data_IF_124654653167
#
_entry.id   IF_124654653167
#
_cell.length_a   1.000
_cell.length_b   1.000
_cell.length_c   1.000
_cell.angle_alpha   90.00
_cell.angle_beta   90.00
_cell.angle_gamma   90.00
#
_symmetry.space_group_name_H-M   'P 1'
#
loop_
_entity.id
_entity.type
_entity.pdbx_description
1 polymer ?
#
# COMPACT_ATOMS: atom_id res chain seq x y z
N UNK A 1 8.74 -24.15 0.61
CA UNK A 1 7.83 -24.21 -0.80
C UNK A 1 6.57 -24.92 -0.29
N UNK A 2 5.66 -23.76 0.19
CA UNK A 2 3.82 -24.05 -0.50
C UNK A 2 3.53 -22.48 -0.59
N UNK A 3 2.74 -22.75 -1.60
CA UNK A 3 2.69 -21.94 -2.99
C UNK A 3 1.62 -20.54 -2.60
N UNK A 4 1.88 -19.53 -3.29
CA UNK A 4 0.59 -18.42 -4.23
C UNK A 4 -0.43 -19.28 -4.30
N UNK A 5 -1.85 -19.49 -3.61
CA UNK A 5 -2.84 -19.57 -4.64
C UNK A 5 -4.10 -18.69 -3.76
N UNK A 6 -4.41 -17.51 -4.27
CA UNK A 6 -6.15 -16.97 -3.94
C UNK A 6 -6.70 -15.79 -4.51
N UNK A 7 -6.11 -15.78 -5.82
CA UNK A 7 -7.14 -14.95 -6.30
C UNK A 7 -8.32 -15.32 -7.94
N UNK A 8 -8.92 -15.63 -7.61
CA UNK A 8 -10.09 -15.32 -8.89
C UNK A 8 -11.01 -16.76 -9.14
N UNK A 9 -12.65 -16.95 -8.62
CA UNK A 9 -13.50 -17.30 -9.49
C UNK A 9 -13.50 -18.59 -10.20
N UNK A 10 -15.40 -18.57 -10.89
CA UNK A 10 -16.70 -18.72 -9.99
C UNK A 10 -17.30 -20.13 -9.97
N UNK A 11 -18.42 -20.50 -9.07
CA UNK A 11 -19.58 -21.39 -9.49
C UNK A 11 -20.70 -21.12 -8.35
N UNK A 12 -21.63 -20.97 -9.57
CA UNK A 12 -22.80 -21.26 -9.55
C UNK A 12 -23.65 -22.39 -9.51
N UNK A 13 -24.45 -22.53 -8.39
CA UNK A 13 -25.56 -23.31 -8.27
C UNK A 13 -25.72 -24.78 -9.00
N UNK A 14 -26.41 -25.83 -8.21
CA UNK A 14 -27.56 -26.09 -7.86
C UNK A 14 -27.79 -27.31 -7.33
N UNK A 15 -28.65 -26.79 -5.57
CA UNK A 15 -30.01 -27.85 -4.91
C UNK A 15 -29.51 -28.66 -3.96
N UNK A 16 -30.34 -28.57 -3.12
CA UNK A 16 -31.67 -27.95 -2.30
C UNK A 16 -31.14 -28.00 -0.60
N UNK A 17 -31.41 -27.27 0.04
CA UNK A 17 -31.91 -27.22 1.47
C UNK A 17 -31.45 -27.89 2.49
N UNK A 18 -30.71 -26.95 3.59
CA UNK A 18 -31.16 -27.21 4.98
C UNK A 18 -30.72 -25.87 5.71
N UNK A 19 -31.54 -25.36 6.25
CA UNK A 19 -31.44 -24.05 6.90
C UNK A 19 -30.87 -24.37 7.93
N UNK A 20 -29.36 -23.76 7.95
CA UNK A 20 -28.86 -23.59 9.08
C UNK A 20 -28.98 -22.14 9.49
N UNK A 21 -29.20 -21.96 10.81
CA UNK A 21 -30.30 -20.34 11.50
C UNK A 21 -28.64 -20.10 11.95
N UNK A 22 -28.46 -19.55 10.99
CA UNK A 22 -26.50 -18.31 10.85
C UNK A 22 -27.46 -16.83 11.95
N UNK A 23 -28.66 -16.59 11.77
CA UNK A 23 -29.21 -15.25 12.37
C UNK A 23 -29.48 -15.62 14.05
N UNK A 24 -28.95 -16.64 14.37
CA UNK A 24 -29.11 -17.50 16.03
C UNK A 24 -28.35 -17.05 16.47
N UNK A 25 -26.90 -17.34 16.00
CA UNK A 25 -25.27 -17.49 16.54
C UNK A 25 -25.00 -15.83 16.67
N UNK A 26 -25.15 -14.97 15.85
CA UNK A 26 -24.80 -13.66 15.89
C UNK A 26 -25.83 -13.06 16.92
N UNK A 27 -26.97 -13.43 17.72
CA UNK A 27 -27.28 -13.02 18.82
C UNK A 27 -26.62 -13.26 20.00
N UNK A 28 -26.84 -15.18 19.80
CA UNK A 28 -25.96 -15.88 21.12
C UNK A 28 -24.86 -15.29 21.41
N UNK A 29 -23.47 -14.55 20.45
CA UNK A 29 -22.43 -14.64 20.35
C UNK A 29 -22.59 -12.61 21.04
N UNK A 30 -23.39 -11.93 20.60
CA UNK A 30 -23.87 -10.92 21.41
C UNK A 30 -23.72 -10.96 22.77
N UNK A 31 -25.07 -11.61 23.03
CA UNK A 31 -25.21 -11.88 24.46
C UNK A 31 -24.69 -12.69 25.51
N UNK A 32 -23.20 -13.62 24.48
CA UNK A 32 -22.67 -14.11 25.50
C UNK A 32 -21.88 -13.41 25.64
N UNK A 33 -21.25 -12.14 24.82
CA UNK A 33 -19.85 -11.37 25.15
C UNK A 33 -20.56 -10.55 26.26
N UNK A 34 -22.15 -9.80 26.30
CA UNK A 34 -22.70 -8.98 27.51
C UNK A 34 -22.94 -9.93 28.79
N UNK A 35 -22.93 -11.51 28.37
CA UNK A 35 -23.00 -12.15 30.13
C UNK A 35 -21.63 -12.27 30.27
N UNK A 36 -20.64 -12.06 29.68
CA UNK A 36 -19.08 -12.72 30.31
C UNK A 36 -18.94 -11.24 30.86
N UNK A 37 -19.59 -10.24 30.56
CA UNK A 37 -18.79 -8.32 30.92
C UNK A 37 -19.45 -8.39 31.95
N UNK A 38 -20.89 -8.55 32.33
CA UNK A 38 -21.28 -8.92 33.69
C UNK A 38 -20.37 -9.29 34.81
N UNK A 39 -19.91 -10.38 34.58
CA UNK A 39 -18.98 -11.09 35.57
C UNK A 39 -18.08 -11.50 35.76
N UNK A 40 -17.26 -10.42 34.75
CA UNK A 40 -15.84 -9.91 34.85
C UNK A 40 -15.57 -8.83 35.91
N UNK A 41 -14.47 -9.05 36.51
CA UNK A 41 -13.99 -7.97 37.91
C UNK A 41 -13.78 -6.78 36.40
N UNK A 42 -14.06 -5.52 37.10
CA UNK A 42 -14.32 -4.34 35.76
C UNK A 42 -12.16 -3.80 35.26
N UNK A 43 -11.43 -4.85 35.86
CA UNK A 43 -9.82 -3.90 36.13
C UNK A 43 -9.08 -4.93 34.67
N UNK A 44 -9.85 -5.92 34.16
CA UNK A 44 -9.14 -6.73 32.86
C UNK A 44 -9.93 -6.51 32.08
N UNK A 45 -8.71 -5.84 31.09
CA UNK A 45 -9.34 -5.14 30.19
C UNK A 45 -9.54 -6.32 29.18
N UNK A 46 -10.04 -6.69 28.31
CA UNK A 46 -10.68 -7.25 27.09
C UNK A 46 -10.24 -6.64 25.79
N UNK A 47 -9.66 -7.56 25.02
CA UNK A 47 -9.12 -7.24 23.65
C UNK A 47 -9.80 -7.89 22.29
N UNK A 48 -10.50 -7.19 21.55
CA UNK A 48 -11.00 -7.57 20.30
C UNK A 48 -10.05 -7.64 19.33
N UNK A 49 -9.03 -8.78 18.52
CA UNK A 49 -8.16 -8.34 17.56
C UNK A 49 -9.06 -9.01 16.45
N UNK A 50 -8.87 -7.89 15.38
CA UNK A 50 -9.64 -7.66 13.98
C UNK A 50 -8.99 -7.63 13.10
N UNK A 51 -8.97 -8.08 11.51
CA UNK A 51 -8.98 -7.77 10.19
C UNK A 51 -9.11 -6.15 10.29
N UNK A 52 -8.44 -5.87 8.61
CA UNK A 52 -9.01 -4.59 8.29
C UNK A 52 -10.24 -4.21 7.96
N UNK A 53 -10.97 -5.43 7.42
CA UNK A 53 -12.18 -5.34 7.48
C UNK A 53 -13.15 -5.01 8.45
N UNK A 54 -12.50 -4.35 9.82
CA UNK A 54 -13.12 -4.15 10.62
C UNK A 54 -13.25 -2.62 10.54
N UNK A 55 -11.62 -2.40 10.10
CA UNK A 55 -11.60 -1.04 10.31
C UNK A 55 -12.75 -0.09 9.04
N UNK A 56 -13.70 0.18 9.53
CA UNK A 56 -14.78 1.42 9.30
C UNK A 56 -15.20 2.01 10.08
N UNK A 57 -15.26 3.21 9.97
CA UNK A 57 -16.00 4.40 11.11
C UNK A 57 -17.04 3.94 11.88
N UNK A 58 -17.73 3.54 10.82
CA UNK A 58 -19.41 2.69 11.67
C UNK A 58 -18.98 1.42 12.46
N UNK A 59 -18.01 0.92 12.03
CA UNK A 59 -17.84 -0.73 12.77
C UNK A 59 -16.73 -0.65 14.23
N UNK A 60 -15.77 0.62 14.10
CA UNK A 60 -15.03 0.96 15.03
C UNK A 60 -15.53 1.80 16.32
N UNK A 61 -17.02 2.50 15.20
CA UNK A 61 -17.67 3.55 16.67
C UNK A 61 -18.83 2.10 17.26
N UNK A 62 -18.59 0.91 16.91
CA UNK A 62 -19.73 -0.47 17.30
C UNK A 62 -19.53 -0.79 18.76
N UNK A 63 -18.13 -0.81 19.14
CA UNK A 63 -17.99 -1.20 20.44
C UNK A 63 -17.99 0.00 21.75
N UNK A 64 -18.57 -0.85 22.45
CA UNK A 64 -18.76 0.37 23.85
C UNK A 64 -17.48 1.08 24.20
N UNK A 65 -17.45 2.06 25.37
CA UNK A 65 -16.37 2.65 25.88
C UNK A 65 -15.42 1.62 26.55
N UNK A 66 -15.40 0.57 27.26
CA UNK A 66 -14.82 -0.56 27.61
C UNK A 66 -14.36 -1.34 26.83
N UNK A 67 -14.41 -1.48 25.69
CA UNK A 67 -14.18 -2.25 24.68
C UNK A 67 -13.30 -2.22 24.25
N UNK A 68 -11.78 -2.95 24.01
CA UNK A 68 -10.48 -2.40 23.41
C UNK A 68 -10.50 -3.39 22.58
N UNK A 69 -9.77 -2.44 21.07
CA UNK A 69 -9.68 -3.76 19.81
C UNK A 69 -8.09 -3.34 19.49
N UNK A 70 -7.65 -4.11 18.76
CA UNK A 70 -6.33 -4.11 18.04
C UNK A 70 -6.92 -5.00 17.01
N UNK A 71 -6.85 -3.55 15.27
CA UNK A 71 -6.77 -4.18 13.89
C UNK A 71 -5.87 -3.47 13.22
N UNK A 72 -5.83 -3.96 11.73
CA UNK A 72 -5.22 -2.84 10.90
C UNK A 72 -5.92 -1.99 9.94
N UNK A 73 -5.66 -0.68 9.85
CA UNK A 73 -5.92 0.04 8.93
C UNK A 73 -5.77 -0.36 7.52
N UNK A 74 -6.52 0.18 7.07
CA UNK A 74 -6.05 -0.27 5.28
C UNK A 74 -5.70 0.82 4.87
N UNK A 75 -4.58 0.59 3.81
CA UNK A 75 -3.88 1.26 3.20
C UNK A 75 -4.56 2.18 2.04
N UNK A 76 -5.83 2.09 2.14
CA UNK A 76 -6.73 3.12 1.22
C UNK A 76 -7.05 4.09 2.16
N UNK A 77 -6.65 4.45 3.39
CA UNK A 77 -6.50 5.53 4.46
C UNK A 77 -5.26 6.06 3.88
N UNK A 78 -5.61 7.58 3.78
CA UNK A 78 -4.79 8.28 2.95
C UNK A 78 -3.49 8.43 4.07
N UNK A 79 -3.73 8.83 5.61
CA UNK A 79 -3.18 8.79 6.83
C UNK A 79 -2.02 7.56 6.87
N UNK A 80 -2.94 6.37 6.61
CA UNK A 80 -2.65 5.29 6.86
C UNK A 80 -0.99 4.65 5.94
N UNK A 81 -1.68 5.51 4.45
CA UNK A 81 -0.63 5.47 3.43
C UNK A 81 0.61 6.11 3.84
N UNK A 82 0.16 7.17 4.16
CA UNK A 82 1.67 8.26 4.19
C UNK A 82 2.38 7.82 5.13
N UNK A 83 2.13 7.20 6.40
CA UNK A 83 2.53 6.55 7.32
C UNK A 83 3.71 5.64 6.84
N UNK A 84 3.00 4.88 6.21
CA UNK A 84 3.73 3.52 5.67
C UNK A 84 5.05 4.01 4.87
N UNK A 85 4.58 5.16 4.27
CA UNK A 85 5.55 5.40 2.69
C UNK A 85 6.67 6.59 3.77
N UNK A 86 6.65 7.15 4.64
CA UNK A 86 7.12 8.47 5.21
C UNK A 86 8.60 7.49 5.96
N UNK A 87 9.64 8.73 5.66
CA UNK A 87 11.08 8.37 6.23
C UNK A 87 10.61 8.84 7.91
N UNK A 88 10.59 8.12 8.74
CA UNK A 88 10.22 7.82 10.22
C UNK A 88 11.18 7.45 10.96
N UNK A 89 11.49 7.80 12.24
CA UNK A 89 12.51 7.61 12.93
C UNK A 89 11.76 5.63 13.11
N UNK A 90 12.40 4.51 13.20
CA UNK A 90 11.57 3.45 14.20
C UNK A 90 12.80 3.03 15.11
N UNK A 91 12.00 2.53 16.44
CA UNK A 91 12.60 1.85 17.85
C UNK A 91 12.55 1.05 17.76
N UNK A 92 13.58 -0.21 17.88
CA UNK A 92 13.80 -1.60 18.18
C UNK A 92 13.31 -2.22 18.91
N UNK A 93 12.06 -2.85 18.43
CA UNK A 93 11.43 -3.46 19.62
C UNK A 93 12.07 -4.56 20.40
N UNK A 94 11.36 -5.19 21.68
CA UNK A 94 11.72 -5.97 22.59
C UNK A 94 11.88 -7.59 21.76
N UNK A 95 11.20 -8.08 20.56
CA UNK A 95 11.48 -8.93 19.96
C UNK A 95 12.19 -8.26 18.72
N UNK A 96 13.31 -9.43 18.66
CA UNK A 96 14.88 -9.18 17.55
C UNK A 96 13.53 -9.42 15.69
N UNK A 97 14.30 -8.35 15.03
CA UNK A 97 13.67 -8.41 13.69
C UNK A 97 12.35 -7.79 13.74
N UNK A 98 11.97 -7.11 14.53
CA UNK A 98 10.89 -5.73 14.63
C UNK A 98 11.40 -4.36 14.89
N UNK A 99 11.04 -3.12 14.51
CA UNK A 99 10.91 -1.87 15.33
C UNK A 99 9.51 -1.59 14.89
N UNK A 100 9.01 -0.50 15.87
CA UNK A 100 8.31 0.74 16.18
C UNK A 100 8.26 1.71 15.48
N UNK A 101 7.48 2.82 15.28
CA UNK A 101 7.27 3.94 15.49
C UNK A 101 5.31 4.25 15.49
N UNK A 102 5.30 5.27 16.83
CA UNK A 102 3.90 5.33 17.33
C UNK A 102 3.46 6.50 17.07
N UNK A 103 2.40 6.52 16.96
CA UNK A 103 1.64 8.32 16.04
C UNK A 103 0.22 7.65 16.76
N UNK A 104 -0.23 9.09 17.71
CA UNK A 104 -1.62 8.99 18.03
C UNK A 104 -2.73 9.65 16.59
N UNK A 105 -3.58 9.28 16.63
CA UNK A 105 -4.61 9.64 15.53
C UNK A 105 -5.77 9.56 15.87
N UNK A 106 -6.57 10.84 15.61
CA UNK A 106 -8.11 10.77 16.17
C UNK A 106 -8.52 9.56 13.90
N UNK A 107 -9.28 8.91 14.01
CA UNK A 107 -9.99 8.64 13.46
C UNK A 107 -11.56 8.14 13.71
N UNK A 108 -12.25 8.66 13.04
CA UNK A 108 -13.59 7.89 13.47
C UNK A 108 -14.21 8.74 14.12
N UNK A 109 -13.78 9.67 14.86
CA UNK A 109 -13.77 9.96 16.66
C UNK A 109 -13.60 9.40 17.61
N UNK A 110 -12.61 9.11 17.13
CA UNK A 110 -11.86 8.45 18.01
C UNK A 110 -10.62 8.48 18.10
N UNK A 111 -9.78 8.90 19.33
CA UNK A 111 -8.66 8.85 19.60
C UNK A 111 -8.02 7.20 19.55
N UNK A 112 -6.66 6.86 18.92
CA UNK A 112 -6.04 5.77 18.47
C UNK A 112 -4.57 5.98 18.43
N UNK A 113 -4.02 4.92 19.65
CA UNK A 113 -2.49 4.58 18.75
C UNK A 113 -2.45 3.84 17.54
N UNK A 114 -1.62 4.29 16.94
CA UNK A 114 -1.08 3.62 15.30
C UNK A 114 0.10 3.47 15.56
N UNK A 115 0.50 2.04 15.64
CA UNK A 115 1.59 1.78 15.41
C UNK A 115 1.56 1.46 13.92
N UNK A 116 3.10 2.06 13.43
CA UNK A 116 3.92 1.32 12.28
C UNK A 116 5.07 0.22 12.73
N UNK A 117 5.02 -0.76 12.45
CA UNK A 117 5.63 -2.09 12.93
C UNK A 117 6.31 -2.42 11.34
N UNK A 118 7.95 -2.73 11.54
CA UNK A 118 8.41 -2.76 10.56
C UNK A 118 9.14 -4.74 10.51
N UNK A 119 8.61 -5.75 10.04
CA UNK A 119 9.45 -6.56 10.18
C UNK A 119 10.22 -6.73 8.84
N UNK A 120 11.50 -7.57 9.40
CA UNK A 120 12.24 -7.74 8.84
C UNK A 120 12.02 -9.11 8.43
N UNK A 121 11.44 -10.13 8.94
CA UNK A 121 11.05 -11.37 7.86
C UNK A 121 9.85 -11.13 6.83
N UNK A 122 8.84 -10.33 7.37
CA UNK A 122 7.92 -9.73 6.20
C UNK A 122 9.18 -8.94 5.16
N UNK A 123 10.10 -8.18 5.60
CA UNK A 123 10.85 -7.36 4.49
C UNK A 123 11.52 -8.31 3.51
N UNK A 124 12.12 -9.77 4.13
CA UNK A 124 12.90 -10.38 3.02
C UNK A 124 11.92 -11.18 2.59
N UNK A 125 10.42 -11.68 2.76
CA UNK A 125 9.95 -12.08 1.73
C UNK A 125 9.06 -11.16 0.96
N UNK A 126 9.33 -10.23 0.91
CA UNK A 126 8.49 -9.03 0.35
C UNK A 126 9.52 -8.46 -0.52
N UNK A 127 10.87 -8.95 -0.72
CA UNK A 127 11.97 -8.31 -1.41
C UNK A 127 12.01 -9.32 -2.86
N UNK A 128 11.46 -10.35 -3.19
CA UNK A 128 11.54 -11.04 -4.37
C UNK A 128 10.38 -10.72 -4.82
N UNK A 129 9.35 -10.12 -4.58
CA UNK A 129 8.34 -9.72 -5.43
C UNK A 129 8.19 -8.28 -5.93
N UNK A 130 9.26 -7.59 -4.72
CA UNK A 130 9.63 -6.24 -4.71
C UNK A 130 10.52 -6.46 -6.57
N UNK A 131 11.56 -7.17 -6.54
CA UNK A 131 12.53 -7.68 -7.44
C UNK A 131 11.88 -7.95 -9.24
N UNK A 132 10.56 -8.99 -8.94
CA UNK A 132 10.05 -8.96 -10.00
C UNK A 132 8.72 -7.73 -10.44
N UNK A 133 8.64 -6.86 -9.66
CA UNK A 133 7.47 -5.38 -9.59
C UNK A 133 8.27 -4.82 -10.30
N UNK A 134 9.53 -4.43 -10.07
CA UNK A 134 10.72 -3.45 -10.10
C UNK A 134 10.92 -3.92 -11.64
N UNK A 135 11.35 -5.38 -12.30
CA UNK A 135 11.05 -5.77 -13.39
C UNK A 135 9.97 -5.29 -14.33
N UNK A 136 9.23 -5.45 -13.99
CA UNK A 136 7.99 -4.80 -14.46
C UNK A 136 7.57 -3.41 -15.26
N UNK A 137 8.04 -2.59 -14.02
CA UNK A 137 8.00 -1.06 -14.06
C UNK A 137 8.69 -0.64 -15.12
N UNK A 138 10.46 -1.50 -15.08
CA UNK A 138 10.93 -0.82 -16.00
C UNK A 138 10.77 -1.52 -17.35
N UNK A 139 10.25 -2.02 -17.42
CA UNK A 139 9.86 -2.64 -19.03
C UNK A 139 8.63 -1.87 -19.59
N UNK A 140 7.41 -1.31 -18.69
CA UNK A 140 6.70 -0.58 -18.79
C UNK A 140 7.05 0.95 -19.41
N UNK A 141 8.48 1.39 -18.29
CA UNK A 141 8.61 2.62 -18.29
C UNK A 141 9.63 2.68 -19.78
N UNK A 142 10.75 1.84 -19.89
CA UNK A 142 11.41 1.58 -21.27
C UNK A 142 10.66 1.65 -22.69
N UNK A 143 9.67 1.01 -21.99
CA UNK A 143 8.09 1.24 -23.75
C UNK A 143 7.51 2.43 -23.52
N UNK A 144 7.06 2.97 -22.45
CA UNK A 144 6.80 4.55 -22.47
C UNK A 144 8.02 5.08 -23.05
N UNK A 145 9.32 5.00 -22.84
CA UNK A 145 10.59 6.24 -23.15
C UNK A 145 10.43 6.07 -24.55
N UNK A 146 10.71 4.44 -25.33
CA UNK A 146 10.69 4.89 -26.80
C UNK A 146 9.29 5.38 -27.01
N UNK A 147 8.07 4.95 -26.92
CA UNK A 147 7.15 5.76 -27.25
C UNK A 147 7.78 7.50 -27.83
N UNK A 148 7.85 7.96 -26.35
CA UNK A 148 8.32 9.55 -26.24
C UNK A 148 9.41 9.88 -27.19
N UNK A 149 10.23 8.83 -27.37
CA UNK A 149 11.67 8.95 -28.55
C UNK A 149 10.88 9.15 -29.73
N UNK A 150 10.11 8.30 -30.33
CA UNK A 150 9.48 8.40 -31.16
C UNK A 150 8.53 9.65 -31.36
N UNK A 151 8.17 10.40 -30.72
CA UNK A 151 6.88 11.42 -30.68
C UNK A 151 7.80 12.94 -31.57
N UNK A 152 7.42 13.15 -32.26
CA UNK A 152 7.82 14.43 -33.13
C UNK A 152 7.04 15.21 -32.71
N UNK A 153 8.25 16.40 -31.89
CA UNK A 153 7.98 17.56 -31.53
C UNK A 153 8.09 19.08 -31.83
N UNK A 154 7.19 19.87 -31.42
CA UNK A 154 7.09 21.25 -32.51
C UNK A 154 8.30 22.19 -32.00
N UNK A 155 8.82 22.03 -31.58
CA UNK A 155 10.12 22.95 -30.78
C UNK A 155 11.22 22.75 -29.74
N UNK A 156 12.02 22.57 -29.87
CA UNK A 156 13.20 22.52 -28.86
C UNK A 156 12.84 22.43 -27.56
N UNK A 157 12.10 23.48 -26.70
CA UNK A 157 11.59 23.27 -25.31
C UNK A 157 10.67 22.41 -25.10
N UNK A 158 9.44 21.99 -26.05
CA UNK A 158 8.44 21.13 -25.65
C UNK A 158 9.16 19.82 -25.35
N UNK A 159 10.30 19.70 -26.72
CA UNK A 159 10.77 18.43 -26.32
C UNK A 159 11.52 18.16 -24.99
N UNK A 160 12.65 19.01 -24.41
CA UNK A 160 12.94 19.17 -22.96
C UNK A 160 11.57 18.98 -22.44
N UNK A 161 10.73 19.81 -22.48
CA UNK A 161 9.44 19.65 -21.23
C UNK A 161 8.54 18.44 -21.57
N UNK A 162 8.68 17.83 -22.83
CA UNK A 162 7.65 15.95 -22.76
C UNK A 162 8.82 15.28 -21.92
N UNK A 163 10.37 15.29 -21.90
CA UNK A 163 11.34 14.17 -21.26
C UNK A 163 11.35 14.82 -19.96
N UNK A 164 10.86 15.85 -19.02
CA UNK A 164 11.22 16.70 -17.71
C UNK A 164 9.77 15.65 -17.36
N UNK A 165 8.73 15.63 -17.96
CA UNK A 165 7.69 15.24 -16.96
C UNK A 165 7.38 13.62 -17.22
N UNK A 166 7.59 13.16 -18.30
CA UNK A 166 8.48 11.69 -18.55
C UNK A 166 8.89 10.73 -17.18
N UNK A 167 10.27 11.90 -16.68
CA UNK A 167 11.09 11.98 -15.70
C UNK A 167 10.36 11.81 -14.17
N UNK A 168 9.88 12.80 -14.28
CA UNK A 168 8.25 13.37 -13.11
C UNK A 168 7.53 12.08 -12.90
N UNK A 169 7.40 11.25 -13.85
CA UNK A 169 6.23 10.00 -13.61
C UNK A 169 7.55 9.06 -12.90
N UNK A 170 8.20 8.83 -13.35
CA UNK A 170 9.30 7.78 -13.63
C UNK A 170 10.31 8.30 -12.48
N UNK A 171 10.42 8.58 -11.14
CA UNK A 171 11.50 9.25 -10.24
C UNK A 171 11.87 7.98 -9.68
N UNK A 172 12.12 6.98 -9.97
CA UNK A 172 13.42 5.71 -10.11
C UNK A 172 14.18 5.60 -11.15
N UNK A 173 14.12 6.30 -11.82
CA UNK A 173 14.54 6.45 -13.47
C UNK A 173 15.41 7.78 -13.49
N UNK A 174 17.14 7.86 -13.91
CA UNK A 174 17.20 9.37 -14.32
C UNK A 174 17.50 8.94 -15.39
N UNK A 175 18.53 10.02 -16.31
CA UNK A 175 19.87 10.36 -17.11
C UNK A 175 20.38 11.35 -16.98
N UNK A 176 21.76 11.25 -16.66
CA UNK A 176 22.89 12.34 -16.85
C UNK A 176 22.73 13.88 -17.98
N UNK A 177 22.25 13.62 -18.85
CA UNK A 177 21.84 13.80 -20.01
C UNK A 177 20.37 13.49 -20.88
N UNK A 178 19.99 14.53 -21.30
CA UNK A 178 18.74 14.08 -22.42
C UNK A 178 19.35 15.21 -23.54
N UNK A 179 19.63 14.59 -24.47
CA UNK A 179 19.54 15.15 -25.81
C UNK A 179 18.42 15.28 -26.56
N UNK A 180 18.57 16.43 -27.09
CA UNK A 180 17.75 16.96 -28.14
C UNK A 180 18.22 16.94 -29.67
N UNK A 181 17.63 16.31 -30.59
CA UNK A 181 17.72 16.50 -31.85
C UNK A 181 16.91 16.94 -32.81
N UNK A 182 17.23 17.72 -33.79
CA UNK A 182 15.93 18.04 -34.89
C UNK A 182 16.09 17.43 -36.17
N UNK A 183 15.22 17.30 -36.65
CA UNK A 183 14.90 16.68 -37.82
C UNK A 183 14.06 17.44 -38.92
N UNK A 184 14.40 18.06 -40.33
CA UNK A 184 13.58 18.11 -41.39
C UNK A 184 12.92 17.60 -42.04
N UNK A 185 11.33 17.48 -42.14
CA UNK A 185 10.62 16.33 -42.79
C UNK A 185 9.81 17.15 -43.99
N UNK A 186 9.37 16.72 -45.09
CA UNK A 186 8.52 17.17 -45.92
C UNK A 186 7.15 17.53 -45.24
N UNK A 187 6.30 18.40 -45.54
CA UNK A 187 5.36 18.99 -44.81
C UNK A 187 3.94 17.88 -45.37
N UNK A 188 3.67 17.23 -45.06
CA UNK A 188 2.53 16.74 -45.45
C UNK A 188 1.20 17.63 -46.02
N UNK A 189 1.58 18.33 -47.08
CA UNK A 189 0.73 18.31 -48.19
C UNK A 189 -1.19 17.57 -48.03
N UNK A 190 -1.58 18.23 -47.67
CA UNK A 190 -2.83 17.01 -48.40
C UNK A 190 -3.47 17.35 -49.73
N UNK A 191 -4.08 16.36 -50.51
CA UNK A 191 -4.05 15.52 -51.99
C UNK A 191 -4.18 16.78 -52.23
N UNK A 192 -3.58 17.36 -53.54
CA UNK A 192 -3.89 18.64 -54.21
C UNK A 192 -2.46 18.92 -55.00
N UNK A 193 -2.67 19.41 -56.25
CA UNK A 193 -1.36 19.25 -57.34
C UNK A 193 0.13 20.05 -56.94
N UNK A 194 0.96 19.22 -57.17
CA UNK A 194 2.48 19.78 -56.25
C UNK A 194 2.53 21.12 -56.64
N UNK A 195 2.42 21.94 -55.67
CA UNK A 195 3.34 23.65 -55.93
C UNK A 195 4.58 23.18 -55.53
N UNK A 196 5.11 24.37 -56.86
CA UNK A 196 6.44 24.35 -56.61
C UNK A 196 7.58 24.33 -55.49
N UNK A 197 7.33 24.83 -54.44
CA UNK A 197 8.08 24.40 -53.10
C UNK A 197 7.59 23.82 -52.16
N UNK A 198 8.29 22.73 -51.81
CA UNK A 198 7.67 21.67 -50.75
C UNK A 198 8.55 22.28 -49.77
N UNK A 199 7.10 22.84 -48.96
CA UNK A 199 7.53 23.42 -47.43
C UNK A 199 7.97 22.42 -46.71
N UNK A 200 8.80 22.57 -46.28
CA UNK A 200 9.55 21.77 -44.67
C UNK A 200 9.32 22.20 -43.78
N UNK A 201 9.30 21.32 -42.69
CA UNK A 201 8.76 21.39 -40.82
C UNK A 201 10.08 20.94 -40.57
N UNK A 202 10.38 21.61 -39.52
CA UNK A 202 11.60 21.10 -38.45
C UNK A 202 10.70 20.56 -37.26
N UNK A 203 11.01 18.76 -36.88
CA UNK A 203 10.57 18.61 -35.67
C UNK A 203 11.90 18.44 -34.71
N UNK A 204 11.36 18.19 -33.34
CA UNK A 204 12.04 17.75 -32.16
C UNK A 204 12.23 16.17 -31.76
N UNK A 205 13.26 15.69 -31.40
CA UNK A 205 13.05 14.51 -30.76
C UNK A 205 13.94 14.37 -29.48
N UNK A 206 13.61 13.98 -28.63
CA UNK A 206 14.52 13.44 -27.61
C UNK A 206 15.04 11.92 -27.52
N UNK A 207 16.26 12.16 -26.84
CA UNK A 207 16.66 10.68 -26.41
C UNK A 207 17.52 10.95 -25.29
N UNK A 208 17.74 9.86 -24.81
CA UNK A 208 18.75 9.58 -23.32
C UNK A 208 19.26 8.41 -23.20
N UNK A 209 20.25 7.64 -22.49
CA UNK A 209 20.23 6.56 -21.25
C UNK A 209 19.60 6.31 -20.37
N UNK A 210 19.01 5.90 -19.97
CA UNK A 210 18.02 5.25 -18.74
C UNK A 210 19.20 4.57 -17.19
N UNK A 211 19.11 5.49 -17.01
CA UNK A 211 19.66 4.42 -15.58
C UNK A 211 18.63 4.44 -14.26
N UNK A 212 19.13 3.51 -13.49
CA UNK A 212 17.67 3.18 -12.25
C UNK A 212 18.54 4.40 -10.63
N UNK A 213 17.92 5.22 -9.91
CA UNK A 213 18.53 5.61 -9.22
C UNK A 213 18.66 5.19 -8.00
N UNK A 214 19.48 4.59 -7.53
CA UNK A 214 20.03 3.45 -6.58
C UNK A 214 18.90 4.00 -5.06
N UNK A 215 19.07 5.26 -4.81
CA UNK A 215 18.50 5.35 -3.74
C UNK A 215 17.18 5.43 -3.37
N UNK A 216 16.32 5.56 -4.19
CA UNK A 216 14.97 5.85 -4.84
C UNK A 216 14.64 3.69 -4.46
N UNK A 217 15.45 2.71 -4.97
CA UNK A 217 15.02 1.82 -4.80
C UNK A 217 15.23 1.39 -3.25
N UNK A 218 16.65 1.46 -2.93
CA UNK A 218 16.95 0.94 -1.31
C UNK A 218 16.24 1.94 -0.25
N UNK A 219 15.44 3.39 -0.60
CA UNK A 219 14.26 3.25 0.19
C UNK A 219 13.14 2.87 -0.09
N UNK A 220 12.49 2.26 -1.17
CA UNK A 220 11.66 1.48 -1.72
C UNK A 220 11.61 0.05 -0.85
N UNK A 221 12.92 -0.75 -0.62
CA UNK A 221 12.84 -1.94 -0.05
C UNK A 221 13.38 -1.42 1.67
N UNK A 222 13.70 -0.35 2.14
CA UNK A 222 13.85 -0.24 3.46
C UNK A 222 12.44 -0.11 4.27
N UNK A 223 11.22 -0.28 3.44
CA UNK A 223 9.87 0.34 3.72
C UNK A 223 9.29 -1.26 3.51
N UNK A 224 9.48 -2.57 2.66
CA UNK A 224 9.34 -3.66 2.82
C UNK A 224 9.21 -3.96 4.09
N UNK A 225 7.79 -4.71 4.73
CA UNK A 225 7.57 -5.46 5.82
C UNK A 225 7.19 -4.46 6.50
N UNK A 226 6.81 -3.18 6.29
CA UNK A 226 6.08 -2.20 6.90
C UNK A 226 4.71 -2.94 7.02
N UNK A 227 3.55 -2.18 8.31
CA UNK A 227 2.42 -2.26 8.27
C UNK A 227 1.70 -1.49 9.47
N UNK A 228 0.55 -1.40 9.22
CA UNK A 228 0.39 -0.38 10.61
C UNK A 228 -0.69 -1.18 11.51
N UNK A 229 -0.54 -1.12 12.92
CA UNK A 229 -1.76 -1.63 13.99
C UNK A 229 -2.04 -0.32 14.90
N UNK A 230 -3.62 -0.69 14.71
CA UNK A 230 -4.15 0.43 15.63
C UNK A 230 -5.18 -0.10 16.47
N UNK A 231 -4.97 0.63 17.84
CA UNK A 231 -5.52 0.28 18.90
C UNK A 231 -6.47 1.99 19.38
N UNK A 232 -7.59 1.58 20.29
CA UNK A 232 -8.31 2.14 21.07
C UNK A 232 -7.33 2.37 22.59
N UNK A 233 -6.63 1.87 22.90
CA UNK A 233 -5.54 1.90 24.51
C UNK A 233 -4.83 2.05 23.94
N UNK A 234 -4.79 3.76 24.51
CA UNK A 234 -3.66 4.81 24.62
C UNK A 234 -2.15 4.29 25.11
N UNK A 235 -2.12 3.30 26.19
CA UNK A 235 -1.37 3.14 27.04
C UNK A 235 -0.69 1.70 26.68
N UNK A 236 -1.53 1.00 25.70
CA UNK A 236 -1.15 -0.66 25.31
C UNK A 236 0.69 0.17 24.58
N UNK A 237 1.53 -0.72 24.75
CA UNK A 237 2.99 -0.66 24.00
C UNK A 237 2.97 -1.39 22.40
N UNK A 238 4.04 -1.08 22.05
CA UNK A 238 4.06 -1.17 20.37
C UNK A 238 4.64 -2.91 20.85
N UNK A 239 4.92 -3.51 21.46
CA UNK A 239 5.17 -5.47 21.54
C UNK A 239 4.09 -5.80 22.09
N UNK A 240 3.13 -5.47 23.25
CA UNK A 240 2.03 -6.25 23.48
C UNK A 240 1.00 -6.09 22.38
N UNK A 241 1.22 -4.99 21.53
CA UNK A 241 0.24 -4.41 20.56
C UNK A 241 0.36 -5.93 19.32
N UNK A 242 1.78 -5.83 19.11
CA UNK A 242 1.99 -6.65 17.90
C UNK A 242 1.87 -8.46 18.44
N UNK A 243 1.98 -8.54 19.89
CA UNK A 243 2.10 -9.98 20.14
C UNK A 243 0.64 -10.49 20.38
N UNK A 244 -0.42 -9.66 21.08
CA UNK A 244 -1.38 -9.96 20.59
C UNK A 244 -2.14 -9.95 19.19
N UNK A 245 -1.70 -9.23 18.44
CA UNK A 245 -2.50 -9.59 16.64
C UNK A 245 -1.51 -10.60 16.25
N UNK A 246 -0.68 -10.63 16.38
CA UNK A 246 0.72 -12.13 15.95
C UNK A 246 -0.20 -13.04 16.11
N UNK A 247 -0.65 -13.88 14.54
CA UNK A 247 -1.45 -14.94 15.48
C UNK A 247 -1.00 -15.93 15.98
N UNK A 248 -0.75 -15.77 17.00
CA UNK A 248 -0.91 -17.13 17.91
C UNK A 248 -1.60 -18.59 17.81
N UNK A 249 -1.00 -19.80 17.80
CA UNK A 249 -2.07 -20.97 17.23
C UNK A 249 -2.81 -21.05 18.40
N UNK A 250 -4.00 -20.41 18.97
CA UNK A 250 -4.98 -20.75 19.70
C UNK A 250 -5.97 -19.59 20.08
N UNK A 251 -7.21 -20.10 19.17
CA UNK A 251 -8.51 -19.48 20.06
C UNK A 251 -8.43 -18.04 21.38
N UNK A 252 -9.17 -17.12 20.77
CA UNK A 252 -9.38 -16.02 22.05
C UNK A 252 -9.04 -16.68 23.27
N UNK A 253 -8.02 -16.29 23.47
CA UNK A 253 -6.84 -15.61 24.81
C UNK A 253 -7.21 -14.41 25.41
N UNK A 254 -8.87 -14.93 26.47
CA UNK A 254 -8.50 -14.63 27.68
C UNK A 254 -7.38 -14.50 28.71
N UNK A 255 -6.15 -13.46 29.15
CA UNK A 255 -5.53 -13.64 30.13
C UNK A 255 -5.95 -13.06 31.38
N UNK A 256 -5.97 -14.36 32.12
CA UNK A 256 -6.06 -13.71 34.20
C UNK A 256 -4.84 -13.37 34.64
N UNK A 257 -4.02 -12.34 34.68
CA UNK A 257 -3.46 -11.86 35.72
C UNK A 257 -3.53 -12.43 36.90
N UNK A 258 -2.58 -13.14 37.74
CA UNK A 258 -2.50 -13.98 38.75
C UNK A 258 -1.25 -12.82 39.97
#
# INVERSE_FOLDING_TARGET
>A
MIDEYFLLTPYQDHHPARACNCFSDRKILLETIRKVQQNLNLEDKAYYIADSAFYTAPKLQTPGQHTFWISHPPATIDEAKSLLFADIPMISGKEEGYSFHERLVTYAGIDQKWIVVHSEKRRMAGEKNYVRNLAKRLEKARKSWKKLRAKELACEPDARMAARLWFDAYPYLFADSVQVFSKTKKKNVRKGRPGKDKAVETVYLVDSPLEIVPEVVEQEKARLGRFILATNDLDLDPDTILNYYKPNFATFQYFHQI
#
